data_IF_427964464977
#
_entry.id   IF_427964464977
#
_cell.length_a   1.000
_cell.length_b   1.000
_cell.length_c   1.000
_cell.angle_alpha   90.00
_cell.angle_beta   90.00
_cell.angle_gamma   90.00
#
_symmetry.space_group_name_H-M   'P 1'
#
loop_
_entity.id
_entity.type
_entity.pdbx_description
1 polymer ?
#
# COMPACT_ATOMS: atom_id res chain seq x y z
N UNK A 1 13.67 -11.13 41.50
CA UNK A 1 13.29 -10.00 41.36
C UNK A 1 12.45 -10.29 39.77
N UNK A 2 10.93 -10.18 39.24
CA UNK A 2 10.31 -8.90 39.73
C UNK A 2 9.57 -8.51 38.17
N UNK A 3 8.04 -9.06 38.73
CA UNK A 3 7.27 -8.63 36.98
C UNK A 3 6.79 -7.41 36.98
N UNK A 4 7.29 -7.01 36.50
CA UNK A 4 6.30 -4.92 35.78
C UNK A 4 5.80 -5.35 34.73
N UNK A 5 4.65 -4.79 34.88
CA UNK A 5 3.87 -4.69 33.84
C UNK A 5 3.84 -4.06 33.17
N UNK A 6 4.00 -4.18 31.60
CA UNK A 6 4.80 -3.03 30.60
C UNK A 6 3.74 -2.45 29.57
N UNK A 7 3.84 -1.21 29.43
CA UNK A 7 3.15 -0.27 28.31
C UNK A 7 3.28 -0.79 27.19
N UNK A 8 2.71 -0.63 26.03
CA UNK A 8 3.31 -0.39 25.05
C UNK A 8 3.45 0.42 24.36
N UNK A 9 4.97 0.16 22.96
CA UNK A 9 5.77 0.80 22.62
C UNK A 9 6.21 0.51 21.09
N UNK A 10 6.51 2.09 20.39
CA UNK A 10 7.35 1.66 19.07
C UNK A 10 7.63 0.60 18.83
N UNK A 11 7.48 -0.20 18.42
CA UNK A 11 8.20 -1.47 17.58
C UNK A 11 9.03 -0.93 16.62
N UNK A 12 10.52 -1.66 16.50
CA UNK A 12 10.99 -1.20 15.72
C UNK A 12 10.85 -2.04 14.25
N UNK A 13 10.83 -1.67 13.24
CA UNK A 13 10.06 -2.04 12.37
C UNK A 13 10.61 -3.64 12.35
N UNK A 14 9.67 -4.22 11.78
CA UNK A 14 9.11 -5.51 11.67
C UNK A 14 9.37 -6.63 10.24
N UNK A 15 9.82 -6.88 9.47
CA UNK A 15 9.91 -7.83 8.40
C UNK A 15 9.09 -8.28 7.98
N UNK A 16 8.42 -9.66 8.77
CA UNK A 16 8.17 -10.88 9.20
C UNK A 16 6.32 -10.35 9.09
N UNK A 17 6.15 -9.63 9.80
CA UNK A 17 5.04 -8.96 10.16
C UNK A 17 4.66 -8.32 8.47
N UNK A 18 3.14 -8.51 8.10
CA UNK A 18 2.75 -7.90 6.98
C UNK A 18 2.69 -6.64 7.19
N UNK A 19 3.41 -5.59 6.66
CA UNK A 19 4.19 -4.63 6.49
C UNK A 19 5.79 -4.87 6.23
N UNK A 20 6.11 -4.91 5.10
CA UNK A 20 7.66 -4.69 4.77
C UNK A 20 8.07 -4.69 3.05
N UNK A 21 6.87 -5.31 2.62
CA UNK A 21 6.91 -5.29 1.12
C UNK A 21 5.62 -4.24 0.60
N UNK A 22 5.95 -3.78 0.81
CA UNK A 22 4.37 -2.52 0.24
C UNK A 22 4.46 -2.00 -1.04
N UNK A 23 5.60 -2.15 -1.90
CA UNK A 23 6.30 -1.50 -3.11
C UNK A 23 5.62 -2.41 -4.46
N UNK A 24 5.55 -3.69 -3.72
CA UNK A 24 5.32 -4.94 -4.51
C UNK A 24 4.03 -4.77 -4.93
N UNK A 25 3.01 -5.05 -3.90
CA UNK A 25 2.24 -4.78 -3.84
C UNK A 25 1.59 -3.50 -4.57
N UNK A 26 1.82 -2.49 -5.04
CA UNK A 26 1.65 -1.65 -5.40
C UNK A 26 1.99 -1.29 -6.81
N UNK A 27 3.69 -2.29 -7.08
CA UNK A 27 3.82 -2.70 -8.59
C UNK A 27 2.98 -3.77 -9.19
N UNK A 28 2.29 -4.54 -8.45
CA UNK A 28 1.46 -5.55 -8.51
C UNK A 28 0.15 -4.69 -9.30
N UNK A 29 -0.66 -3.90 -8.53
CA UNK A 29 -1.96 -3.47 -9.15
C UNK A 29 -1.84 -2.42 -9.91
N UNK A 30 -0.76 -1.95 -10.09
CA UNK A 30 -0.70 -0.26 -11.03
C UNK A 30 0.10 -0.67 -12.42
N UNK A 31 -0.28 0.24 -13.45
CA UNK A 31 -0.03 0.06 -14.68
C UNK A 31 0.76 0.76 -14.78
N UNK A 32 1.33 1.80 -14.16
CA UNK A 32 2.45 2.41 -14.03
C UNK A 32 2.78 3.39 -12.55
N UNK A 33 4.23 3.36 -12.57
CA UNK A 33 5.04 3.99 -11.65
C UNK A 33 6.15 4.71 -11.75
N UNK A 34 5.93 5.98 -11.09
CA UNK A 34 7.33 6.76 -11.27
C UNK A 34 7.56 7.46 -9.89
N UNK A 35 8.71 7.19 -9.79
CA UNK A 35 9.48 8.35 -8.39
C UNK A 35 10.41 9.24 -9.23
N UNK A 36 10.03 10.44 -8.94
CA UNK A 36 10.95 11.92 -8.68
C UNK A 36 11.17 12.47 -7.41
N UNK A 37 12.32 12.74 -7.41
CA UNK A 37 13.13 13.09 -5.92
C UNK A 37 12.61 14.66 -6.65
N UNK A 38 12.39 15.43 -5.40
CA UNK A 38 11.92 17.15 -5.10
C UNK A 38 13.07 17.33 -3.93
N UNK A 39 12.85 18.60 -3.86
CA UNK A 39 13.75 19.67 -3.54
C UNK A 39 14.14 19.39 -1.58
N UNK A 40 12.97 18.96 -1.19
CA UNK A 40 12.20 18.67 0.27
C UNK A 40 11.43 17.18 0.22
N UNK A 41 12.03 16.37 -0.74
CA UNK A 41 11.39 14.97 -0.57
C UNK A 41 11.42 14.27 -1.97
N UNK A 42 10.15 13.65 -2.27
CA UNK A 42 9.95 12.88 -3.22
C UNK A 42 8.67 12.98 -3.67
N UNK A 43 7.86 12.48 -5.01
CA UNK A 43 6.84 12.73 -5.71
C UNK A 43 6.75 11.39 -6.58
N UNK A 44 5.70 10.83 -6.06
CA UNK A 44 5.39 9.75 -6.46
C UNK A 44 4.00 9.26 -7.54
N UNK A 45 4.41 8.92 -8.41
CA UNK A 45 3.11 9.16 -9.48
C UNK A 45 2.59 7.79 -9.60
N UNK A 46 1.63 7.32 -10.12
CA UNK A 46 1.00 5.78 -9.94
C UNK A 46 -0.62 6.00 -10.86
N UNK A 47 -0.61 5.16 -11.55
CA UNK A 47 -1.93 4.58 -12.48
C UNK A 47 -2.35 3.42 -12.20
N UNK A 48 -3.92 3.44 -11.44
CA UNK A 48 -4.27 2.27 -11.52
C UNK A 48 -5.56 2.23 -12.51
N UNK A 49 -6.17 0.68 -13.10
CA UNK A 49 -7.24 0.52 -13.60
C UNK A 49 -8.24 0.52 -12.56
N UNK A 50 -10.02 1.16 -12.50
CA UNK A 50 -10.55 1.80 -11.59
C UNK A 50 -11.68 0.24 -12.21
N UNK A 51 -11.66 -0.41 -12.54
CA UNK A 51 -12.16 -1.51 -13.14
C UNK A 51 -11.25 -2.51 -13.87
N UNK A 52 -11.80 -3.83 -12.86
CA UNK A 52 -10.88 -4.71 -13.66
C UNK A 52 -11.09 -4.81 -15.07
N UNK A 53 -10.61 -5.29 -15.76
CA UNK A 53 -11.04 -6.00 -17.09
C UNK A 53 -12.15 -7.26 -16.51
N UNK A 54 -13.27 -6.80 -16.46
CA UNK A 54 -14.59 -7.27 -16.58
C UNK A 54 -14.86 -8.21 -17.69
N UNK A 55 -14.34 -9.05 -18.27
CA UNK A 55 -14.66 -9.75 -19.95
C UNK A 55 -16.15 -9.16 -19.59
N UNK A 56 -16.26 -8.37 -20.19
CA UNK A 56 -17.67 -7.22 -20.38
C UNK A 56 -19.40 -7.78 -19.49
N UNK A 57 -19.48 -7.28 -18.46
CA UNK A 57 -21.03 -7.09 -18.39
C UNK A 57 -21.46 -5.76 -17.88
N UNK A 58 -22.27 -5.30 -18.52
CA UNK A 58 -22.88 -3.51 -18.03
C UNK A 58 -22.81 -3.77 -16.40
N UNK A 59 -21.57 -3.17 -15.92
CA UNK A 59 -21.90 -2.86 -14.23
C UNK A 59 -23.04 -1.78 -14.01
N UNK A 60 -23.77 -2.37 -13.09
CA UNK A 60 -25.34 -1.70 -12.53
C UNK A 60 -24.23 -0.77 -11.88
N UNK A 61 -24.68 0.67 -11.77
CA UNK A 61 -24.30 1.86 -11.88
C UNK A 61 -24.91 1.95 -10.07
N UNK A 62 -25.84 1.17 -9.77
CA UNK A 62 -26.54 1.38 -8.52
C UNK A 62 -26.18 1.04 -7.29
N UNK A 63 -24.73 0.39 -7.15
CA UNK A 63 -24.02 -0.82 -6.41
C UNK A 63 -23.08 0.15 -5.53
N UNK A 64 -23.58 1.46 -5.70
CA UNK A 64 -22.78 2.35 -4.34
C UNK A 64 -23.58 3.56 -4.34
#
# INVERSE_FOLDING_TARGET
>A
MGLGFRTPSAAQADPTRAGQHGLEIVLMVCQSFEVRREPVGKRVRVEISLLDDAQGGPADPTSW
#
